data_IF_745583074706
#
_entry.id   IF_745583074706
#
_cell.length_a   1.000
_cell.length_b   1.000
_cell.length_c   1.000
_cell.angle_alpha   90.00
_cell.angle_beta   90.00
_cell.angle_gamma   90.00
#
_symmetry.space_group_name_H-M   'P 1'
#
loop_
_entity.id
_entity.type
_entity.pdbx_description
1 polymer ?
#
# COMPACT_ATOMS: atom_id res chain seq x y z
N UNK A 1 11.94 0.03 4.38
CA UNK A 1 11.85 0.02 5.32
C UNK A 1 13.50 0.04 5.48
N UNK A 2 14.42 0.23 6.11
CA UNK A 2 15.89 0.09 5.90
C UNK A 2 16.17 -0.27 7.67
N UNK A 3 15.80 0.00 8.50
CA UNK A 3 16.05 -0.07 9.80
C UNK A 3 14.78 -0.18 10.97
N UNK A 4 14.72 0.36 11.99
CA UNK A 4 13.98 0.61 12.79
C UNK A 4 12.58 1.95 12.22
N UNK A 5 11.27 1.12 12.45
CA UNK A 5 10.02 2.10 12.43
C UNK A 5 9.44 1.72 14.09
N UNK A 6 9.57 2.85 15.11
CA UNK A 6 9.55 2.69 16.38
C UNK A 6 8.22 3.85 16.45
N UNK A 7 6.95 3.80 17.12
CA UNK A 7 6.30 4.58 17.75
C UNK A 7 5.64 5.54 16.54
N UNK A 8 5.99 6.32 16.53
CA UNK A 8 5.20 7.43 15.23
C UNK A 8 5.84 7.01 14.08
N UNK A 9 7.36 6.76 14.29
CA UNK A 9 7.64 6.44 12.94
C UNK A 9 6.96 4.47 11.97
N UNK A 10 6.57 4.30 12.92
CA UNK A 10 6.02 3.26 12.65
C UNK A 10 4.02 3.67 12.24
N UNK A 11 3.47 4.75 12.81
CA UNK A 11 2.57 5.45 12.18
C UNK A 11 2.91 6.03 10.57
N UNK A 12 3.83 6.69 10.85
CA UNK A 12 4.56 7.07 9.20
C UNK A 12 4.84 5.55 7.91
N UNK A 13 4.51 4.27 8.54
CA UNK A 13 5.12 3.55 7.55
C UNK A 13 3.94 2.81 7.45
N UNK A 14 2.79 2.87 8.34
CA UNK A 14 1.36 2.50 7.73
C UNK A 14 0.59 3.16 6.85
N UNK A 15 1.18 4.90 7.22
CA UNK A 15 0.42 5.41 6.00
C UNK A 15 0.77 5.56 4.90
N UNK A 16 1.73 4.85 4.50
CA UNK A 16 2.13 4.14 2.85
C UNK A 16 1.53 3.40 2.75
N UNK A 17 1.33 3.60 1.31
CA UNK A 17 0.19 2.56 0.00
C UNK A 17 0.70 0.92 0.25
N UNK A 18 2.20 1.35 0.06
CA UNK A 18 2.73 -0.04 -0.22
C UNK A 18 4.16 0.34 1.01
N UNK A 19 4.52 -0.94 1.55
CA UNK A 19 6.30 -1.40 2.16
C UNK A 19 6.84 -2.44 2.09
N UNK A 20 8.33 -1.80 1.45
CA UNK A 20 8.69 -3.40 1.17
C UNK A 20 9.93 -2.90 2.75
N UNK A 21 10.93 -4.39 2.99
CA UNK A 21 11.10 -4.10 4.44
C UNK A 21 12.43 -4.87 3.85
N UNK A 22 13.84 -4.70 4.03
CA UNK A 22 14.91 -5.25 4.20
C UNK A 22 14.78 -6.14 5.55
N UNK A 23 15.70 -7.65 5.32
CA UNK A 23 15.43 -8.00 6.85
C UNK A 23 15.57 -7.68 8.12
N UNK A 24 16.75 -6.70 8.33
CA UNK A 24 17.42 -5.93 9.40
C UNK A 24 16.34 -4.66 10.04
N UNK A 25 15.26 -4.96 8.98
CA UNK A 25 14.11 -3.93 9.74
C UNK A 25 13.56 -4.62 10.69
N UNK A 26 13.38 -3.39 11.93
CA UNK A 26 12.38 -3.94 13.39
C UNK A 26 11.21 -2.92 13.22
N UNK A 27 9.98 -3.79 13.60
CA UNK A 27 8.62 -2.65 13.53
C UNK A 27 8.34 -3.10 15.12
N UNK A 28 8.03 -2.11 15.90
CA UNK A 28 7.66 -1.47 17.63
C UNK A 28 7.14 -0.72 17.38
N UNK A 29 5.78 -1.37 18.30
CA UNK A 29 4.72 0.25 18.62
C UNK A 29 5.07 0.93 19.49
N UNK A 30 6.13 0.26 20.84
CA UNK A 30 6.61 1.24 21.80
C UNK A 30 5.52 1.86 22.90
N UNK A 31 4.18 2.14 22.31
CA UNK A 31 3.29 2.93 23.04
C UNK A 31 2.80 2.73 24.23
N UNK A 32 2.69 1.37 24.53
CA UNK A 32 1.96 0.97 25.81
C UNK A 32 3.14 0.75 27.01
N UNK A 33 4.73 0.12 26.53
CA UNK A 33 5.63 0.26 27.05
C UNK A 33 6.09 1.56 27.82
N UNK A 34 5.57 2.82 27.22
CA UNK A 34 5.98 3.55 27.14
C UNK A 34 4.88 4.52 28.51
N UNK A 35 4.00 3.95 28.46
CA UNK A 35 2.98 4.39 29.67
C UNK A 35 1.78 5.22 28.59
N UNK A 36 1.62 5.35 27.19
CA UNK A 36 0.85 6.14 26.55
C UNK A 36 0.31 4.90 25.25
N UNK A 37 -1.46 5.47 25.31
CA UNK A 37 -2.46 4.85 24.19
C UNK A 37 -1.38 5.05 22.89
N UNK A 38 -2.02 4.58 21.96
CA UNK A 38 -1.47 4.62 21.09
C UNK A 38 -2.34 5.82 20.22
N UNK A 39 -1.57 7.00 19.37
CA UNK A 39 -2.33 7.91 18.45
C UNK A 39 -1.83 8.39 16.75
N UNK A 40 -2.61 8.95 16.64
CA UNK A 40 -2.04 8.87 14.63
C UNK A 40 -3.03 8.35 13.83
N UNK A 41 -4.00 7.44 14.65
CA UNK A 41 -4.85 6.29 13.80
C UNK A 41 -4.06 4.89 14.09
N UNK A 42 -2.74 4.75 14.69
CA UNK A 42 -2.31 3.80 14.72
C UNK A 42 -2.59 2.56 14.90
N UNK A 43 -4.16 1.66 15.80
CA UNK A 43 -4.72 1.17 15.84
C UNK A 43 -5.64 0.75 14.53
N UNK A 44 -6.48 1.51 14.12
CA UNK A 44 -7.27 1.49 12.58
C UNK A 44 -6.42 1.06 11.89
N UNK A 45 -4.90 1.77 11.71
CA UNK A 45 -4.21 1.26 10.55
C UNK A 45 -4.12 -0.27 10.34
N UNK A 46 -3.38 -0.15 11.56
CA UNK A 46 -2.74 -1.54 11.49
C UNK A 46 -3.24 -2.87 11.68
N UNK A 47 -4.65 -2.56 12.15
CA UNK A 47 -5.86 -3.72 12.38
C UNK A 47 -6.36 -3.70 10.64
N UNK A 48 -6.39 -2.76 10.32
CA UNK A 48 -6.56 -3.19 8.54
C UNK A 48 -5.54 -3.62 7.85
N UNK A 49 -4.61 -3.33 7.78
CA UNK A 49 -3.45 -3.96 7.12
C UNK A 49 -3.15 -5.45 7.41
N UNK A 50 -3.02 -5.76 8.69
CA UNK A 50 -2.02 -6.99 9.33
C UNK A 50 -3.30 -8.09 10.22
N UNK A 51 -4.67 -7.22 10.13
CA UNK A 51 -5.52 -8.03 10.85
C UNK A 51 -5.50 -7.59 12.59
N UNK A 52 -6.56 -8.43 12.98
CA UNK A 52 -6.48 -8.23 14.85
C UNK A 52 -5.68 -8.49 15.16
N UNK A 53 -4.88 -10.11 15.03
CA UNK A 53 -3.95 -10.75 15.91
C UNK A 53 -2.38 -9.79 16.03
N UNK A 54 -2.22 -9.65 14.97
CA UNK A 54 -1.00 -8.97 14.72
C UNK A 54 -0.89 -7.61 15.32
N UNK A 55 -2.52 -6.72 15.43
CA UNK A 55 -2.42 -6.13 16.08
C UNK A 55 -2.40 -6.13 17.49
N UNK A 56 -3.22 -6.69 17.83
CA UNK A 56 -2.90 -7.16 19.46
C UNK A 56 -1.45 -7.58 19.83
N UNK A 57 -0.83 -8.71 18.77
CA UNK A 57 0.29 -9.29 19.65
C UNK A 57 1.87 -7.39 19.50
N UNK A 58 1.55 -6.92 18.87
CA UNK A 58 2.43 -5.78 18.52
C UNK A 58 2.65 -4.36 19.45
N UNK A 59 0.66 -3.94 19.42
CA UNK A 59 0.17 -3.47 20.52
C UNK A 59 0.41 -3.23 21.88
N UNK A 60 -0.29 -4.60 22.35
CA UNK A 60 -0.32 -4.60 23.54
C UNK A 60 0.03 -5.87 23.91
N UNK A 61 0.44 -6.58 23.56
CA UNK A 61 1.72 -7.75 23.98
C UNK A 61 3.43 -7.11 23.77
N UNK A 62 3.19 -6.42 23.11
CA UNK A 62 4.70 -5.55 22.77
C UNK A 62 5.20 -5.93 21.94
N UNK A 63 4.37 -7.08 21.14
CA UNK A 63 6.07 -7.60 20.03
C UNK A 63 6.76 -6.97 19.34
N UNK A 64 8.28 -6.88 19.36
CA UNK A 64 8.72 -6.39 17.61
C UNK A 64 9.30 -7.64 17.00
N UNK A 65 8.94 -7.10 15.63
CA UNK A 65 9.12 -8.07 14.48
C UNK A 65 10.29 -7.60 13.67
N UNK A 66 10.56 -8.72 13.17
CA UNK A 66 11.53 -7.98 12.12
C UNK A 66 11.29 -7.79 10.15
N UNK A 67 11.86 -7.99 9.32
CA UNK A 67 11.47 -7.40 8.17
C UNK A 67 10.76 -9.01 7.84
N UNK A 68 11.54 -10.11 7.86
CA UNK A 68 10.98 -11.19 7.68
C UNK A 68 9.32 -11.63 8.09
N UNK A 69 9.16 -11.44 9.31
CA UNK A 69 8.02 -12.16 10.16
C UNK A 69 7.11 -10.71 9.64
N UNK A 70 7.53 -9.36 9.76
CA UNK A 70 6.71 -8.39 9.36
C UNK A 70 5.87 -8.87 7.87
N UNK A 71 6.69 -9.28 7.16
CA UNK A 71 6.08 -9.45 5.73
C UNK A 71 4.99 -11.03 6.14
N UNK A 72 5.33 -12.01 6.77
CA UNK A 72 4.58 -12.91 7.02
C UNK A 72 3.42 -12.54 7.73
N UNK A 73 2.92 -11.08 8.63
CA UNK A 73 2.25 -10.66 9.09
C UNK A 73 1.49 -9.47 8.53
N UNK A 74 1.66 -9.82 7.71
CA UNK A 74 0.88 -8.48 6.38
C UNK A 74 1.30 -7.13 6.58
N UNK A 75 2.32 -6.86 7.58
CA UNK A 75 2.92 -5.63 7.90
C UNK A 75 3.30 -4.93 6.74
N UNK A 76 4.36 -5.39 6.26
CA UNK A 76 4.86 -4.96 5.23
C UNK A 76 4.23 -6.02 3.71
N UNK A 77 4.33 -5.58 2.36
CA UNK A 77 4.08 -6.33 1.71
C UNK A 77 5.53 -7.40 1.12
N UNK A 78 6.43 -7.50 1.06
CA UNK A 78 7.68 -7.48 0.80
C UNK A 78 8.94 -7.30 1.61
N UNK A 79 9.30 -8.52 2.17
CA UNK A 79 10.92 -8.47 2.64
C UNK A 79 11.84 -8.81 1.61
N UNK A 80 12.88 -7.96 1.51
CA UNK A 80 13.92 -8.48 0.77
C UNK A 80 15.25 -8.52 1.06
N UNK A 81 16.38 -8.72 0.73
CA UNK A 81 17.92 -8.97 0.94
C UNK A 81 18.40 -7.37 1.70
N UNK A 82 18.65 -7.37 2.44
CA UNK A 82 18.99 -5.37 3.48
C UNK A 82 19.54 -4.11 1.84
N UNK A 83 20.82 -4.96 1.22
CA UNK A 83 21.49 -4.23 -0.32
C UNK A 83 20.23 -4.17 -0.96
N UNK A 84 19.14 -5.05 -1.29
CA UNK A 84 17.98 -5.09 -2.09
C UNK A 84 17.06 -4.03 -2.14
N UNK A 85 16.65 -3.77 -1.04
CA UNK A 85 15.93 -2.83 -0.81
C UNK A 85 15.40 -1.27 -1.58
N UNK A 86 16.37 -0.57 -2.36
CA UNK A 86 16.34 0.10 -2.81
C UNK A 86 15.63 0.18 -4.00
N UNK A 87 16.21 -1.04 -4.66
CA UNK A 87 16.17 -1.35 -5.74
C UNK A 87 14.84 -2.03 -6.01
N UNK A 88 14.12 -2.55 -4.92
CA UNK A 88 13.17 -3.41 -5.23
C UNK A 88 12.30 -2.38 -4.76
N UNK A 89 12.42 -1.30 -3.95
CA UNK A 89 11.37 0.04 -4.24
C UNK A 89 11.12 0.43 -4.94
N UNK A 90 12.59 0.72 -5.70
CA UNK A 90 12.11 1.78 -7.34
C UNK A 90 11.60 0.83 -8.33
N UNK A 91 12.05 -0.56 -8.41
CA UNK A 91 10.88 -1.23 -9.45
C UNK A 91 9.23 -1.41 -8.77
N UNK A 92 9.02 -1.72 -7.94
CA UNK A 92 7.94 -1.15 -7.61
C UNK A 92 7.19 -0.17 -8.27
N UNK A 93 8.03 1.07 -7.29
CA UNK A 93 7.28 2.53 -7.62
C UNK A 93 7.22 2.92 -9.06
N UNK A 94 8.16 2.74 -9.96
CA UNK A 94 7.95 2.29 -11.46
C UNK A 94 6.90 2.16 -12.24
N UNK A 95 6.16 0.99 -12.31
CA UNK A 95 4.93 0.66 -12.00
C UNK A 95 3.95 1.52 -12.65
N UNK A 96 3.70 2.00 -11.48
CA UNK A 96 2.52 3.13 -10.57
C UNK A 96 3.09 4.63 -11.74
N UNK A 97 4.55 4.76 -11.57
CA UNK A 97 5.00 6.04 -12.31
C UNK A 97 5.00 5.86 -13.98
N UNK A 98 5.20 4.96 -14.40
CA UNK A 98 4.52 4.26 -15.79
C UNK A 98 2.89 4.55 -16.09
N UNK A 99 2.30 4.73 -15.34
CA UNK A 99 0.96 4.90 -15.60
C UNK A 99 0.23 6.62 -15.62
N UNK A 100 -0.30 6.71 -16.27
CA UNK A 100 -0.73 8.49 -16.03
C UNK A 100 -1.25 8.96 -14.80
N UNK A 101 -0.53 9.66 -14.44
CA UNK A 101 -0.20 10.54 -12.69
C UNK A 101 -1.65 10.76 -12.32
N UNK A 102 -2.62 11.02 -13.30
CA UNK A 102 -4.17 11.50 -13.11
C UNK A 102 -4.68 10.54 -12.15
N UNK A 103 -4.31 9.10 -13.13
CA UNK A 103 -4.92 8.11 -13.29
C UNK A 103 -5.09 7.57 -11.79
N UNK A 104 -3.68 7.40 -11.54
CA UNK A 104 -3.07 6.71 -10.19
C UNK A 104 -3.24 7.75 -9.35
N UNK A 105 -3.51 9.32 -8.90
CA UNK A 105 -3.98 9.60 -7.93
C UNK A 105 -5.47 9.16 -7.77
N UNK A 106 -7.07 9.46 -9.00
CA UNK A 106 -7.71 8.73 -8.79
C UNK A 106 -8.43 7.82 -8.65
N UNK A 107 -7.34 6.95 -8.69
CA UNK A 107 -7.50 5.19 -8.53
C UNK A 107 -7.01 5.38 -6.84
N UNK A 108 -6.27 5.52 -5.97
CA UNK A 108 -5.66 5.84 -4.71
C UNK A 108 -6.34 6.75 -4.20
N UNK A 109 -7.51 7.69 -4.74
CA UNK A 109 -8.74 8.36 -3.68
C UNK A 109 -9.66 7.55 -3.70
N UNK A 110 -10.00 6.54 -4.80
CA UNK A 110 -11.13 5.83 -5.14
C UNK A 110 -10.91 4.36 -3.90
N UNK A 111 -9.70 3.45 -3.99
CA UNK A 111 -9.22 3.04 -3.11
C UNK A 111 -9.36 3.56 -1.67
N UNK A 112 -9.09 4.35 -0.77
CA UNK A 112 -8.88 4.83 0.45
C UNK A 112 -10.11 5.10 0.68
N UNK A 113 -11.55 5.68 -0.08
CA UNK A 113 -12.70 6.27 -0.15
C UNK A 113 -13.70 4.56 0.02
N UNK A 114 -12.83 3.64 -0.69
CA UNK A 114 -13.73 1.77 -0.07
C UNK A 114 -13.92 1.65 1.41
N UNK A 115 -12.60 2.14 2.07
CA UNK A 115 -12.65 1.88 3.39
C UNK A 115 -14.13 2.19 4.84
N UNK A 116 -15.11 2.80 3.64
CA UNK A 116 -16.22 2.94 4.59
C UNK A 116 -17.64 2.14 3.92
N UNK A 117 -17.64 1.20 2.69
CA UNK A 117 -17.67 0.41 1.86
C UNK A 117 -18.26 -0.53 2.18
N UNK A 118 -19.32 -0.59 2.59
CA UNK A 118 -20.51 -2.71 2.88
C UNK A 118 -20.71 -3.15 1.84
N UNK A 119 -21.12 -2.57 0.79
CA UNK A 119 -22.10 -3.46 0.31
C UNK A 119 -21.77 -3.30 -1.62
N UNK A 120 -21.53 -4.44 -2.12
CA UNK A 120 -21.33 -4.39 -3.61
C UNK A 120 -21.59 -3.42 -4.22
N UNK A 121 -23.07 -3.25 -4.79
CA UNK A 121 -23.85 -2.02 -5.28
C UNK A 121 -23.13 -0.40 -4.97
N UNK A 122 -22.80 -0.20 -3.86
CA UNK A 122 -21.81 1.03 -3.62
C UNK A 122 -20.68 1.27 -3.95
N UNK A 123 -19.86 0.32 -3.65
CA UNK A 123 -18.74 0.12 -4.39
C UNK A 123 -18.51 0.27 -6.10
N UNK A 124 -19.52 -0.08 -6.77
CA UNK A 124 -19.59 0.13 -7.91
C UNK A 124 -20.07 1.09 -8.39
N UNK A 125 -20.98 1.57 -7.50
CA UNK A 125 -21.56 3.45 -7.58
C UNK A 125 -20.43 4.41 -7.32
N UNK A 126 -19.82 3.76 -6.53
CA UNK A 126 -18.21 5.67 -6.38
C UNK A 126 -17.33 4.82 -7.53
N UNK A 127 -17.03 3.82 -8.26
CA UNK A 127 -16.39 3.66 -9.21
C UNK A 127 -16.47 4.06 -10.84
N UNK A 128 -18.01 4.19 -10.73
CA UNK A 128 -18.57 4.54 -12.57
C UNK A 128 -18.10 5.73 -12.64
N UNK A 129 -18.07 7.08 -11.81
CA UNK A 129 -17.76 8.17 -11.74
C UNK A 129 -16.07 8.29 -12.23
N UNK A 130 -14.94 8.21 -11.28
CA UNK A 130 -13.81 7.73 -11.90
C UNK A 130 -13.48 7.20 -13.17
N UNK A 131 -14.43 5.74 -13.34
CA UNK A 131 -14.07 4.84 -14.62
C UNK A 131 -14.69 5.97 -15.98
N UNK A 132 -16.08 6.16 -15.64
CA UNK A 132 -16.48 7.21 -16.73
C UNK A 132 -15.64 8.39 -17.21
N UNK A 133 -14.64 9.26 -16.05
CA UNK A 133 -14.07 10.43 -16.47
C UNK A 133 -12.72 9.50 -17.12
N UNK A 134 -12.41 8.33 -16.97
CA UNK A 134 -10.60 7.68 -17.28
C UNK A 134 -11.30 7.47 -18.67
N UNK A 135 -11.68 7.09 -19.41
CA UNK A 135 -12.39 6.99 -20.61
C UNK A 135 -11.95 8.16 -21.74
N UNK A 136 -12.48 9.12 -20.95
CA UNK A 136 -12.60 10.61 -21.80
C UNK A 136 -11.13 11.43 -21.43
N UNK A 137 -10.10 10.60 -21.29
CA UNK A 137 -8.79 11.24 -21.39
C UNK A 137 -8.02 11.49 -22.66
N UNK A 138 -7.26 12.03 -23.17
CA UNK A 138 -6.14 11.84 -24.21
C UNK A 138 -5.62 10.52 -23.74
N UNK A 139 -4.76 10.18 -22.28
CA UNK A 139 -4.13 9.15 -22.11
C UNK A 139 -4.84 7.66 -22.35
N UNK A 140 -6.33 7.14 -22.79
CA UNK A 140 -6.89 6.54 -22.62
C UNK A 140 -6.80 6.06 -24.34
N UNK A 141 -7.49 7.30 -25.34
CA UNK A 141 -7.50 7.33 -26.37
C UNK A 141 -6.01 6.79 -27.28
N UNK A 142 -4.86 7.37 -26.84
CA UNK A 142 -3.46 7.04 -27.16
C UNK A 142 -2.96 5.69 -26.56
N UNK A 143 -3.40 4.87 -25.85
CA UNK A 143 -3.55 3.77 -25.09
C UNK A 143 -4.17 2.89 -26.11
N UNK A 144 -5.48 3.07 -26.06
CA UNK A 144 -6.57 2.40 -27.37
C UNK A 144 -5.78 2.03 -28.71
N UNK A 145 -4.86 3.01 -29.05
CA UNK A 145 -4.47 2.94 -30.60
C UNK A 145 -3.14 2.45 -30.09
N UNK A 146 -2.51 2.64 -29.71
CA UNK A 146 -1.25 1.69 -29.06
C UNK A 146 -1.30 0.13 -29.22
N UNK A 147 -2.74 -0.08 -28.41
CA UNK A 147 -3.07 -1.70 -28.38
C UNK A 147 -3.61 -2.34 -29.55
N UNK A 148 -4.16 -1.29 -30.45
CA UNK A 148 -4.91 -1.51 -31.64
C UNK A 148 -3.86 -2.18 -33.07
N UNK A 149 -2.25 -1.13 -32.79
CA UNK A 149 -1.52 -1.00 -34.06
C UNK A 149 -0.66 -2.29 -33.47
N UNK A 150 -0.69 -2.69 -31.90
CA UNK A 150 0.18 -3.85 -32.12
C UNK A 150 -0.31 -5.43 -32.00
N UNK A 151 -1.89 -5.20 -32.23
CA UNK A 151 -2.62 -6.71 -32.67
C UNK A 151 -2.41 -6.76 -34.08
N UNK A 152 -2.92 -5.11 -34.91
CA UNK A 152 -2.47 -5.54 -36.24
C UNK A 152 -1.23 -5.73 -36.46
N UNK A 153 0.06 -5.87 -35.98
CA UNK A 153 1.25 -6.16 -36.24
C UNK A 153 1.68 -7.46 -35.94
N UNK A 154 1.22 -7.85 -35.14
CA UNK A 154 1.51 -9.51 -34.82
C UNK A 154 0.07 -10.32 -35.93
N UNK A 155 -0.65 -10.17 -36.76
CA UNK A 155 -1.15 -10.79 -37.66
C UNK A 155 -0.75 -10.43 -39.18
N UNK A 156 0.19 -10.00 -39.03
CA UNK A 156 0.99 -9.86 -40.01
C UNK A 156 2.58 -10.42 -39.63
#
# INVERSE_FOLDING_TARGET
MNGAAVGAGMNLALGCDVRIAARRARFDTRFLQIGIHPGGGHTWMLRRIAGPQTTMATVVFGEVVDGTEAERLGIVHRCVEDDQLLNAAHEMAARAAAAPRELVIETKKTIKAMADVSEHPDAVARELTPQLWSTRQPFFEERIKALQSQISSKKS
#
